data_IF_864174284580
#
_entry.id   IF_864174284580
#
_cell.length_a   1.000
_cell.length_b   1.000
_cell.length_c   1.000
_cell.angle_alpha   90.00
_cell.angle_beta   90.00
_cell.angle_gamma   90.00
#
_symmetry.space_group_name_H-M   'P 1'
#
loop_
_entity.id
_entity.type
_entity.pdbx_description
1 polymer ?
#
# COMPACT_ATOMS: atom_id res chain seq x y z
N UNK A 1 -9.21 -45.60 -2.83
CA UNK A 1 -9.22 -44.49 -1.99
C UNK A 1 -8.31 -43.31 -2.24
N UNK A 2 -7.38 -43.32 -3.14
CA UNK A 2 -6.46 -41.59 -3.95
C UNK A 2 -7.45 -41.32 -4.57
N UNK A 3 -8.33 -41.30 -5.65
CA UNK A 3 -9.33 -40.64 -6.91
C UNK A 3 -9.80 -39.19 -5.99
N UNK A 4 -10.84 -39.80 -4.68
CA UNK A 4 -11.88 -39.04 -4.30
C UNK A 4 -11.10 -37.47 -3.54
N UNK A 5 -10.01 -38.33 -2.52
CA UNK A 5 -8.70 -36.86 -1.78
C UNK A 5 -8.85 -35.81 -3.01
N UNK A 6 -8.24 -36.54 -3.91
CA UNK A 6 -7.90 -35.22 -5.32
C UNK A 6 -9.35 -34.38 -5.54
N UNK A 7 -9.79 -35.10 -5.84
CA UNK A 7 -11.46 -34.46 -6.04
C UNK A 7 -11.84 -33.28 -4.63
N UNK A 8 -11.86 -34.05 -3.77
CA UNK A 8 -12.43 -33.00 -2.50
C UNK A 8 -11.20 -32.17 -2.39
N UNK A 9 -9.99 -32.31 -2.74
CA UNK A 9 -8.72 -31.03 -2.80
C UNK A 9 -9.37 -29.97 -3.69
N UNK A 10 -9.34 -29.98 -5.01
CA UNK A 10 -9.54 -29.53 -5.77
C UNK A 10 -10.75 -28.58 -5.56
N UNK A 11 -12.17 -29.61 -5.04
CA UNK A 11 -13.37 -28.66 -4.72
C UNK A 11 -13.48 -27.62 -3.61
N UNK A 12 -12.42 -28.18 -2.55
CA UNK A 12 -12.43 -27.24 -1.27
C UNK A 12 -11.24 -25.90 -1.55
N UNK A 13 -10.34 -26.47 -2.52
CA UNK A 13 -9.08 -25.43 -3.17
C UNK A 13 -9.92 -24.22 -3.94
N UNK A 14 -10.35 -25.16 -5.02
CA UNK A 14 -10.87 -23.92 -5.98
C UNK A 14 -12.36 -23.29 -5.11
N UNK A 15 -13.39 -23.61 -4.04
CA UNK A 15 -14.50 -22.69 -4.00
C UNK A 15 -13.82 -22.12 -2.88
N UNK A 16 -12.55 -22.50 -1.92
CA UNK A 16 -11.86 -21.45 -1.25
C UNK A 16 -11.28 -20.08 -1.76
N UNK A 17 -10.03 -20.47 -2.63
CA UNK A 17 -9.58 -19.53 -3.21
C UNK A 17 -10.12 -18.82 -4.25
N UNK A 18 -11.28 -18.91 -4.88
CA UNK A 18 -11.65 -18.64 -6.54
C UNK A 18 -13.46 -18.40 -5.93
N UNK A 19 -13.92 -19.42 -5.40
CA UNK A 19 -15.41 -18.92 -5.42
C UNK A 19 -15.77 -17.65 -4.11
N UNK A 20 -15.22 -18.01 -2.85
CA UNK A 20 -15.07 -17.12 -1.50
C UNK A 20 -14.75 -15.58 -2.16
N UNK A 21 -13.76 -15.50 -3.05
CA UNK A 21 -13.29 -13.87 -2.88
C UNK A 21 -14.15 -12.89 -3.94
N UNK A 22 -14.97 -14.01 -5.02
CA UNK A 22 -15.71 -13.20 -5.59
C UNK A 22 -16.58 -13.21 -5.27
N UNK A 23 -17.74 -14.28 -4.65
CA UNK A 23 -18.70 -13.89 -3.61
C UNK A 23 -18.74 -12.75 -2.47
N UNK A 24 -17.40 -12.25 -2.22
CA UNK A 24 -17.42 -11.34 -1.03
C UNK A 24 -17.62 -9.82 -2.05
N UNK A 25 -16.74 -10.25 -2.92
CA UNK A 25 -17.04 -9.17 -4.35
C UNK A 25 -18.45 -8.52 -4.72
N UNK A 26 -18.75 -9.68 -4.95
CA UNK A 26 -20.39 -9.45 -5.42
C UNK A 26 -21.74 -9.15 -4.05
N UNK A 27 -21.20 -9.29 -3.05
CA UNK A 27 -21.51 -9.15 -1.83
C UNK A 27 -21.45 -7.38 -1.70
N UNK A 28 -20.50 -6.96 -1.98
CA UNK A 28 -19.44 -5.65 -1.86
C UNK A 28 -20.60 -4.98 -2.79
N UNK A 29 -20.61 -5.23 -3.72
CA UNK A 29 -20.64 -4.31 -4.80
C UNK A 29 -22.65 -4.39 -5.11
N UNK A 30 -23.20 -5.44 -4.57
CA UNK A 30 -24.43 -5.14 -4.15
C UNK A 30 -25.07 -4.61 -3.29
N UNK A 31 -24.24 -4.25 -1.97
CA UNK A 31 -24.66 -3.51 -0.67
C UNK A 31 -24.09 -1.98 -1.31
N UNK A 32 -23.08 -1.77 -2.11
CA UNK A 32 -22.73 -0.37 -2.90
C UNK A 32 -24.37 -0.29 -3.03
N UNK A 33 -24.45 -0.59 -4.71
CA UNK A 33 -25.65 -0.09 -4.93
C UNK A 33 -26.57 0.27 -4.17
N UNK A 34 -27.41 -0.99 -3.37
CA UNK A 34 -28.12 -0.26 -2.53
C UNK A 34 -28.14 0.73 -1.33
N UNK A 35 -26.98 1.28 -1.13
CA UNK A 35 -26.56 2.35 -0.48
C UNK A 35 -26.37 3.50 -1.14
N UNK A 36 -26.44 3.24 -2.70
CA UNK A 36 -26.22 4.01 -3.92
C UNK A 36 -27.72 4.41 -4.45
N UNK A 37 -28.29 3.52 -3.93
CA UNK A 37 -29.98 3.46 -4.92
C UNK A 37 -31.02 4.59 -4.89
N UNK A 38 -30.92 5.04 -3.33
CA UNK A 38 -31.98 6.43 -2.77
C UNK A 38 -31.23 7.68 -3.41
N UNK A 39 -30.16 7.96 -3.72
CA UNK A 39 -29.03 9.10 -4.57
C UNK A 39 -30.24 8.93 -6.12
N UNK A 40 -29.93 7.33 -6.43
CA UNK A 40 -29.86 7.27 -7.85
C UNK A 40 -31.44 7.65 -7.85
N UNK A 41 -32.27 7.53 -7.10
CA UNK A 41 -34.18 7.57 -7.55
C UNK A 41 -33.98 9.07 -7.11
N UNK A 42 -33.36 10.17 -5.93
CA UNK A 42 -33.79 11.42 -6.47
C UNK A 42 -32.84 12.24 -7.17
N UNK A 43 -32.22 11.40 -8.23
CA UNK A 43 -31.18 12.09 -9.52
C UNK A 43 -32.10 11.65 -10.80
N UNK A 44 -32.59 10.34 -10.81
CA UNK A 44 -33.21 9.85 -11.73
C UNK A 44 -34.37 11.08 -11.62
N UNK A 45 -35.44 11.14 -10.81
CA UNK A 45 -36.70 11.62 -10.55
C UNK A 45 -36.31 13.00 -10.87
N UNK A 46 -35.41 13.77 -10.43
CA UNK A 46 -35.17 15.30 -10.54
C UNK A 46 -34.50 15.94 -12.15
N UNK A 47 -34.34 14.79 -12.82
CA UNK A 47 -34.30 14.88 -13.73
C UNK A 47 -35.07 14.19 -15.13
N UNK A 48 -36.04 13.31 -14.89
CA UNK A 48 -37.02 12.62 -15.70
C UNK A 48 -36.57 11.76 -16.46
N UNK A 49 -35.29 11.02 -15.83
CA UNK A 49 -34.88 9.94 -16.55
C UNK A 49 -35.55 9.05 -16.40
N UNK A 50 -36.58 8.45 -15.83
CA UNK A 50 -37.32 7.36 -15.47
C UNK A 50 -38.31 7.11 -16.46
N UNK A 51 -38.63 8.53 -17.23
CA UNK A 51 -39.81 8.56 -18.40
C UNK A 51 -39.30 7.69 -19.69
N UNK A 52 -38.03 7.78 -19.35
CA UNK A 52 -37.07 7.65 -21.10
C UNK A 52 -36.43 6.01 -21.12
N UNK A 53 -35.94 5.91 -20.25
CA UNK A 53 -35.32 4.51 -19.44
C UNK A 53 -36.48 3.45 -18.81
N UNK A 54 -37.24 3.95 -18.01
CA UNK A 54 -37.91 3.07 -17.38
C UNK A 54 -37.04 2.38 -15.86
N UNK A 55 -37.84 1.46 -15.38
CA UNK A 55 -37.15 0.81 -13.93
C UNK A 55 -35.44 0.96 -14.09
N UNK A 56 -34.83 0.58 -15.33
CA UNK A 56 -33.43 0.33 -15.36
C UNK A 56 -32.55 1.72 -15.53
N UNK A 57 -33.06 2.74 -14.95
CA UNK A 57 -32.34 4.29 -15.10
C UNK A 57 -32.11 3.82 -13.80
N UNK A 58 -32.69 3.90 -12.91
CA UNK A 58 -31.80 3.78 -11.56
C UNK A 58 -30.63 2.57 -11.69
N UNK A 59 -30.81 1.94 -11.94
CA UNK A 59 -29.29 0.95 -11.74
C UNK A 59 -28.12 1.66 -12.76
N UNK A 60 -29.33 2.22 -14.15
CA UNK A 60 -27.63 2.63 -14.75
C UNK A 60 -26.93 3.94 -14.16
N UNK A 61 -27.67 4.79 -13.47
CA UNK A 61 -27.16 5.62 -12.92
C UNK A 61 -26.61 5.37 -11.33
N UNK A 62 -27.23 4.52 -11.04
CA UNK A 62 -26.14 3.66 -9.29
C UNK A 62 -25.03 3.69 -10.11
N UNK A 63 -24.97 2.57 -10.91
CA UNK A 63 -23.61 2.42 -11.34
C UNK A 63 -22.81 3.16 -11.99
N UNK A 64 -23.34 4.61 -12.36
CA UNK A 64 -22.35 5.66 -12.85
C UNK A 64 -21.91 6.09 -12.10
N UNK A 65 -22.74 6.42 -10.58
CA UNK A 65 -22.28 6.93 -9.35
C UNK A 65 -21.67 5.91 -8.79
N UNK A 66 -21.23 4.93 -8.52
CA UNK A 66 -20.45 3.87 -8.17
C UNK A 66 -19.03 4.33 -8.72
N UNK A 67 -18.77 4.10 -10.39
CA UNK A 67 -17.69 4.34 -11.24
C UNK A 67 -16.95 6.11 -10.84
N UNK A 68 -18.27 7.04 -10.58
CA UNK A 68 -17.48 8.56 -10.53
C UNK A 68 -17.29 8.21 -8.74
N UNK A 69 -17.71 7.85 -8.10
CA UNK A 69 -16.92 7.98 -6.61
C UNK A 69 -15.87 7.36 -6.48
N UNK A 70 -15.53 5.75 -7.25
CA UNK A 70 -14.59 5.15 -7.11
C UNK A 70 -13.62 6.07 -8.26
N UNK A 71 -13.48 6.65 -9.27
CA UNK A 71 -12.89 7.43 -10.07
C UNK A 71 -12.14 8.94 -9.16
N UNK A 72 -13.13 9.48 -8.48
CA UNK A 72 -13.20 10.34 -7.64
C UNK A 72 -11.25 10.22 -6.60
N UNK A 73 -12.04 8.97 -5.85
CA UNK A 73 -11.59 8.03 -4.94
C UNK A 73 -9.49 7.98 -5.28
N UNK A 74 -9.80 7.35 -5.87
CA UNK A 74 -9.00 7.14 -6.95
C UNK A 74 -7.73 8.13 -7.18
N UNK A 75 -8.57 9.35 -7.67
CA UNK A 75 -7.79 10.25 -7.96
C UNK A 75 -7.37 11.05 -7.18
N UNK A 76 -8.00 11.28 -5.83
CA UNK A 76 -7.75 12.12 -4.99
C UNK A 76 -6.51 11.19 -3.83
N UNK A 77 -6.35 10.03 -4.22
CA UNK A 77 -5.46 9.34 -3.51
C UNK A 77 -4.32 9.27 -4.46
N UNK A 78 -4.44 9.34 -5.72
CA UNK A 78 -3.31 9.67 -6.20
C UNK A 78 -2.58 10.68 -6.70
N UNK A 79 -3.47 11.68 -6.45
CA UNK A 79 -3.34 13.54 -7.17
C UNK A 79 -3.16 14.06 -5.93
N UNK A 80 -2.96 13.43 -4.73
CA UNK A 80 -2.18 13.97 -3.12
C UNK A 80 -3.31 14.95 -2.71
N UNK A 81 -4.69 14.82 -2.65
CA UNK A 81 -5.48 15.31 -1.22
C UNK A 81 -4.65 14.37 0.08
N UNK A 82 -4.03 13.31 0.02
CA UNK A 82 -3.08 12.69 0.87
C UNK A 82 -1.64 13.28 1.06
N UNK A 83 -1.10 13.86 -0.08
CA UNK A 83 0.12 14.93 0.03
C UNK A 83 -0.03 15.76 0.89
N UNK A 84 -1.19 16.67 0.95
CA UNK A 84 -1.36 17.78 1.81
C UNK A 84 -1.99 17.85 3.00
N UNK A 85 -2.58 16.37 3.50
CA UNK A 85 -2.75 16.32 4.83
C UNK A 85 -1.83 17.10 5.75
N UNK A 86 -2.34 17.77 6.07
CA UNK A 86 -1.61 18.43 7.20
C UNK A 86 -0.82 17.53 8.23
N UNK A 87 0.71 17.88 8.54
CA UNK A 87 1.47 16.94 8.96
C UNK A 87 1.11 16.71 10.68
N UNK A 88 -0.09 17.79 11.54
CA UNK A 88 -0.80 17.05 12.20
C UNK A 88 -1.77 15.98 12.49
N UNK A 89 -2.45 15.51 11.04
CA UNK A 89 -3.65 14.29 11.18
C UNK A 89 -2.56 13.23 10.56
N UNK A 90 -1.36 13.44 10.05
CA UNK A 90 -0.52 12.65 9.59
C UNK A 90 -0.05 12.35 10.87
N UNK A 91 0.70 12.76 11.37
CA UNK A 91 1.18 12.21 13.03
C UNK A 91 0.69 11.51 14.14
N UNK A 92 -0.71 11.64 13.74
CA UNK A 92 -1.95 11.07 14.66
C UNK A 92 -2.38 9.63 14.01
N UNK A 93 -1.88 9.21 12.51
CA UNK A 93 -2.65 8.36 11.71
C UNK A 93 -1.56 7.68 12.09
N UNK A 94 -0.30 7.93 11.90
CA UNK A 94 1.09 7.28 12.48
C UNK A 94 1.29 6.84 13.48
N UNK A 95 0.80 7.83 14.92
CA UNK A 95 0.81 7.16 16.25
C UNK A 95 0.09 6.28 16.06
N UNK A 96 -1.66 5.80 15.78
CA UNK A 96 -2.16 5.09 15.97
C UNK A 96 -1.64 3.48 14.77
N UNK A 97 -1.58 3.71 13.56
CA UNK A 97 -1.07 3.05 12.83
C UNK A 97 0.28 3.31 11.72
N UNK A 98 1.32 3.04 12.46
CA UNK A 98 2.54 3.31 12.16
C UNK A 98 2.99 2.28 10.89
N UNK A 99 2.66 1.57 10.52
CA UNK A 99 2.20 0.59 8.94
C UNK A 99 1.76 1.90 8.20
N UNK A 100 0.84 2.41 8.12
CA UNK A 100 0.36 3.48 7.19
C UNK A 100 1.80 4.19 6.29
N UNK A 101 2.96 4.47 7.27
CA UNK A 101 3.79 5.25 6.57
C UNK A 101 4.81 3.88 5.86
N UNK A 102 4.49 3.77 6.12
CA UNK A 102 5.48 2.39 5.14
C UNK A 102 4.54 2.24 3.70
N UNK A 103 3.42 1.68 3.96
CA UNK A 103 2.43 1.67 2.87
C UNK A 103 1.90 3.01 1.55
N UNK A 104 2.58 4.01 2.20
CA UNK A 104 2.60 5.10 1.35
C UNK A 104 4.19 4.93 0.02
N UNK A 105 4.73 4.16 0.63
CA UNK A 105 5.53 4.04 -0.93
C UNK A 105 5.10 3.48 -1.85
N UNK A 106 4.28 3.13 -1.70
CA UNK A 106 3.49 2.40 -3.39
C UNK A 106 2.03 3.33 -3.69
N UNK A 107 2.50 4.08 -3.69
CA UNK A 107 1.45 5.60 -4.01
C UNK A 107 2.10 6.33 -4.68
N UNK A 108 3.80 6.93 -3.94
CA UNK A 108 4.73 7.93 -3.97
C UNK A 108 5.48 7.94 -5.18
N UNK A 109 5.82 8.32 -5.89
CA UNK A 109 7.08 7.94 -6.89
C UNK A 109 8.53 8.23 -6.30
N UNK A 110 9.63 7.63 -6.24
CA UNK A 110 10.96 7.21 -6.42
C UNK A 110 11.48 8.88 -5.84
N UNK A 111 10.97 10.17 -6.71
CA UNK A 111 11.21 11.20 -6.88
C UNK A 111 10.82 12.09 -5.84
N UNK A 112 9.22 11.80 -5.46
CA UNK A 112 9.24 12.82 -4.57
C UNK A 112 9.57 12.27 -3.01
N UNK A 113 10.14 10.76 -2.91
CA UNK A 113 10.65 10.10 -1.99
C UNK A 113 12.04 10.98 -1.11
N UNK A 114 12.73 11.23 -2.25
CA UNK A 114 14.31 11.96 -1.99
C UNK A 114 13.39 13.60 -1.78
N UNK A 115 12.74 14.07 -2.21
CA UNK A 115 12.05 15.78 -1.41
C UNK A 115 11.31 15.85 -0.27
N UNK A 116 11.15 14.92 0.59
CA UNK A 116 9.72 14.63 1.80
C UNK A 116 10.09 13.99 3.25
N UNK A 117 11.14 14.48 3.29
CA UNK A 117 11.95 13.92 4.53
C UNK A 117 11.44 12.42 4.74
N UNK A 118 11.24 11.64 3.96
CA UNK A 118 10.96 9.91 4.59
C UNK A 118 11.86 9.37 4.80
N UNK A 119 11.39 8.31 5.42
CA UNK A 119 12.35 7.78 5.27
C UNK A 119 13.53 6.97 4.36
N UNK A 120 14.76 6.80 4.21
CA UNK A 120 15.65 6.61 3.37
C UNK A 120 15.65 5.47 3.54
N UNK A 121 15.49 4.89 2.50
CA UNK A 121 15.74 3.14 2.27
C UNK A 121 17.85 2.70 1.72
N UNK A 122 18.31 2.52 2.84
CA UNK A 122 19.72 2.26 2.54
C UNK A 122 19.91 0.14 3.42
N UNK A 123 21.08 0.15 2.22
CA UNK A 123 22.17 -1.15 2.85
C UNK A 123 23.02 -0.59 4.08
N UNK A 124 22.93 -0.91 5.41
CA UNK A 124 23.55 -0.46 6.11
C UNK A 124 24.95 -1.52 6.51
N UNK A 125 26.42 -0.97 5.68
CA UNK A 125 27.07 -1.95 5.91
C UNK A 125 27.39 -1.93 7.79
N UNK A 126 27.63 -3.24 8.34
CA UNK A 126 27.84 -3.86 9.44
C UNK A 126 29.25 -4.40 9.43
N UNK A 127 29.97 -4.17 9.73
CA UNK A 127 31.53 -4.79 9.26
C UNK A 127 31.55 -5.42 7.83
N UNK A 128 31.21 -7.07 8.29
CA UNK A 128 31.55 -8.30 7.12
C UNK A 128 30.30 -8.40 6.33
N UNK A 129 28.84 -7.79 7.46
CA UNK A 129 27.64 -7.78 6.59
C UNK A 129 26.67 -6.79 5.85
N UNK A 130 25.51 -6.91 5.43
CA UNK A 130 25.11 -5.88 5.27
C UNK A 130 23.30 -5.84 5.29
N UNK A 131 22.47 -5.35 6.22
CA UNK A 131 21.65 -5.03 6.72
C UNK A 131 20.74 -3.75 5.65
N UNK A 132 19.37 -4.43 5.36
CA UNK A 132 18.09 -3.49 4.66
C UNK A 132 17.65 -2.93 5.79
N UNK A 133 17.64 -1.04 5.87
CA UNK A 133 17.68 -0.15 6.99
C UNK A 133 17.10 0.64 6.46
N UNK A 134 16.45 1.88 7.16
CA UNK A 134 15.82 3.01 6.85
C UNK A 134 16.37 4.17 8.07
N UNK A 135 17.12 5.06 7.00
CA UNK A 135 17.34 6.20 7.61
C UNK A 135 16.33 7.26 8.43
N UNK A 136 15.85 7.04 9.42
CA UNK A 136 14.59 7.62 9.72
C UNK A 136 14.49 9.15 10.27
N UNK A 137 16.05 9.59 10.76
CA UNK A 137 16.05 11.20 10.74
C UNK A 137 17.90 11.46 10.85
N UNK A 138 17.87 12.35 10.15
CA UNK A 138 19.05 13.26 10.00
C UNK A 138 19.44 14.34 10.88
N UNK A 139 18.27 15.07 11.41
CA UNK A 139 18.21 16.30 11.85
C UNK A 139 19.63 16.56 13.23
N UNK A 140 19.97 15.93 13.77
CA UNK A 140 21.28 16.22 14.84
C UNK A 140 22.58 15.45 13.96
N UNK A 141 23.46 16.79 13.78
CA UNK A 141 24.77 17.17 13.10
C UNK A 141 25.38 15.26 12.87
N UNK A 142 25.83 14.96 14.75
CA UNK A 142 26.35 14.15 15.00
C UNK A 142 26.34 12.54 14.97
N UNK A 143 24.55 12.28 15.33
CA UNK A 143 24.38 11.52 15.15
C UNK A 143 22.81 10.84 13.87
N UNK A 144 22.81 9.82 13.31
CA UNK A 144 22.00 9.41 12.75
C UNK A 144 21.05 8.14 13.41
N UNK A 145 19.75 8.57 13.15
CA UNK A 145 18.70 7.48 13.53
C UNK A 145 18.56 6.33 12.45
N UNK A 146 18.76 5.08 12.76
CA UNK A 146 18.28 4.04 11.65
C UNK A 146 17.45 3.32 12.01
N UNK A 147 16.80 2.85 11.79
CA UNK A 147 15.52 1.57 11.62
C UNK A 147 16.12 0.39 11.28
N UNK A 148 16.34 -1.15 11.67
CA UNK A 148 16.43 -1.91 11.15
C UNK A 148 15.35 -2.91 11.14
N UNK A 149 14.57 -3.52 10.34
CA UNK A 149 13.60 -4.33 9.86
C UNK A 149 13.88 -5.66 10.72
N UNK A 150 12.51 -6.57 11.00
CA UNK A 150 12.64 -8.01 10.59
C UNK A 150 12.17 -8.76 9.78
N UNK A 151 12.51 -9.04 9.18
CA UNK A 151 11.93 -9.59 7.99
C UNK A 151 11.05 -10.76 8.26
N UNK A 152 10.05 -10.82 7.62
CA UNK A 152 9.21 -10.03 6.68
C UNK A 152 8.63 -8.96 7.39
N UNK A 153 8.48 -8.40 8.55
CA UNK A 153 7.48 -7.57 9.19
C UNK A 153 8.16 -6.62 9.44
N UNK A 154 7.98 -5.61 8.47
CA UNK A 154 8.49 -4.20 8.56
C UNK A 154 8.45 -3.26 9.84
N UNK A 155 7.38 -3.53 10.35
CA UNK A 155 6.61 -3.22 11.89
C UNK A 155 7.19 -3.63 13.27
N UNK A 156 8.24 -4.58 12.24
CA UNK A 156 8.77 -5.00 13.74
C UNK A 156 10.42 -4.96 13.69
N UNK A 157 11.34 -4.67 14.49
CA UNK A 157 12.60 -4.52 14.17
C UNK A 157 13.34 -3.29 15.31
N UNK A 158 14.48 -3.25 15.44
CA UNK A 158 15.25 -2.03 16.46
C UNK A 158 15.34 -0.84 15.76
N UNK A 159 15.96 -0.23 16.88
CA UNK A 159 15.88 1.38 15.96
C UNK A 159 17.59 1.18 16.77
N UNK A 160 18.55 2.04 16.41
CA UNK A 160 19.89 2.37 16.55
C UNK A 160 20.12 4.07 16.30
N UNK A 161 20.78 4.59 16.97
CA UNK A 161 21.64 5.24 16.35
C UNK A 161 23.27 5.56 16.38
N UNK A 162 23.90 6.05 15.15
CA UNK A 162 25.11 5.28 14.88
C UNK A 162 25.76 7.03 14.52
N UNK A 163 26.93 7.40 15.15
CA UNK A 163 27.86 8.46 14.11
C UNK A 163 27.81 8.36 13.34
N UNK A 164 27.53 9.47 12.44
CA UNK A 164 27.50 9.90 10.66
C UNK A 164 28.36 9.72 10.39
N UNK A 165 29.62 9.67 11.13
CA UNK A 165 30.88 9.51 10.23
C UNK A 165 31.60 7.80 10.43
N UNK A 166 30.52 7.27 11.18
CA UNK A 166 30.82 5.97 11.43
C UNK A 166 29.75 4.94 10.44
N UNK A 167 29.08 5.99 9.99
CA UNK A 167 27.52 5.11 8.82
C UNK A 167 28.07 4.67 7.49
N UNK A 168 28.40 3.67 7.17
CA UNK A 168 28.63 3.17 6.21
C UNK A 168 27.81 2.67 5.22
N UNK A 169 27.03 2.85 4.26
CA UNK A 169 26.27 2.58 3.46
C UNK A 169 25.83 2.86 2.37
N UNK A 170 24.68 2.00 1.33
CA UNK A 170 24.56 2.09 -0.01
C UNK A 170 23.46 2.89 -0.16
N UNK A 171 22.63 3.80 -0.75
CA UNK A 171 21.54 3.95 -0.83
C UNK A 171 20.94 3.38 -1.65
N UNK A 172 19.70 2.45 -1.63
CA UNK A 172 18.65 1.23 -2.41
C UNK A 172 17.29 2.12 -2.37
N UNK A 173 16.68 1.74 -3.31
CA UNK A 173 15.51 1.92 -3.80
C UNK A 173 14.66 1.27 -2.92
N UNK A 174 13.65 2.00 -2.54
CA UNK A 174 12.16 2.00 -1.85
C UNK A 174 11.57 0.68 -2.05
N UNK A 175 11.76 0.16 -3.46
CA UNK A 175 11.38 -0.92 -3.83
C UNK A 175 12.14 -2.32 -3.55
N UNK A 176 13.75 -1.97 -4.28
CA UNK A 176 14.18 -2.86 -3.62
C UNK A 176 14.39 -3.49 -2.29
N UNK A 177 14.14 -2.36 -1.01
CA UNK A 177 14.44 -2.90 0.12
C UNK A 177 13.27 -3.86 0.71
N UNK A 178 11.82 -3.07 -0.19
CA UNK A 178 10.38 -3.50 0.22
C UNK A 178 10.48 -4.78 -0.27
N UNK A 179 10.95 -5.42 -1.35
CA UNK A 179 11.24 -6.78 -1.73
C UNK A 179 12.07 -7.85 -1.02
N UNK A 180 13.31 -7.23 -0.78
CA UNK A 180 14.31 -7.68 -0.10
C UNK A 180 13.64 -8.36 1.46
N UNK A 181 12.99 -7.32 1.85
CA UNK A 181 12.35 -7.57 3.37
C UNK A 181 11.11 -8.72 3.30
N UNK A 182 10.31 -8.25 2.32
CA UNK A 182 8.79 -9.33 2.28
C UNK A 182 9.59 -11.10 1.79
N UNK A 183 10.30 -10.52 0.82
CA UNK A 183 10.73 -12.06 0.01
C UNK A 183 12.27 -12.95 0.90
N UNK A 184 12.13 -12.52 2.16
CA UNK A 184 13.49 -12.87 3.08
C UNK A 184 14.79 -13.14 2.46
N UNK A 185 15.21 -11.79 1.76
CA UNK A 185 16.18 -11.13 0.93
C UNK A 185 15.95 -11.70 -0.40
N UNK A 186 15.01 -12.51 -0.77
CA UNK A 186 15.31 -12.74 -2.45
C UNK A 186 15.13 -11.68 -3.45
N UNK A 187 15.94 -11.47 -4.60
CA UNK A 187 15.80 -10.74 -5.76
C UNK A 187 16.26 -9.39 -5.54
N UNK A 188 17.30 -8.99 -4.50
CA UNK A 188 18.21 -8.20 -4.38
C UNK A 188 19.26 -8.01 -5.85
N UNK A 189 19.07 -6.95 -6.36
CA UNK A 189 20.00 -6.70 -7.75
C UNK A 189 21.11 -6.82 -7.22
N UNK A 190 22.40 -7.73 -8.01
CA UNK A 190 24.09 -7.54 -7.05
C UNK A 190 24.79 -6.22 -7.97
N UNK A 191 24.13 -5.56 -8.78
CA UNK A 191 24.87 -4.33 -9.17
C UNK A 191 24.58 -3.19 -7.98
N UNK A 192 23.37 -3.69 -6.83
CA UNK A 192 23.68 -2.53 -5.92
C UNK A 192 24.89 -2.69 -5.16
N UNK A 193 25.49 -3.90 -5.00
CA UNK A 193 27.31 -4.23 -4.12
C UNK A 193 28.32 -3.87 -5.38
N UNK A 194 28.04 -3.57 -6.35
CA UNK A 194 29.20 -3.23 -7.19
C UNK A 194 29.38 -1.90 -7.27
N UNK A 195 28.75 -0.87 -6.49
CA UNK A 195 29.08 0.81 -6.24
C UNK A 195 30.19 0.51 -5.31
N UNK A 196 30.75 -0.22 -4.24
CA UNK A 196 31.67 -0.32 -3.39
C UNK A 196 32.89 -0.66 -3.64
N UNK A 197 33.34 -0.82 -4.99
CA UNK A 197 34.47 -1.43 -5.73
C UNK A 197 34.93 -0.36 -6.43
#
# INVERSE_FOLDING_TARGET
>A
MNRYRLIIRYVVTGTLFVVVPILILLILFGKALTILMPLAHALTHKFNLTTVLGPAAVLLVSSVLILLISFLSGYFIVNGFLKQWNNKFEATLFYHFPSFQMMKYRFISEADYKKQNFWQPILLKDDKLYNIAFITDKSQPKFISIYIPDAPKMDAGEVRYMLTKDCEYIPITMKEAMNGIRDFGKGLDPKVFSKTA
#
